data_IF_773518169393
#
_entry.id   IF_773518169393
#
_cell.length_a   1.000
_cell.length_b   1.000
_cell.length_c   1.000
_cell.angle_alpha   90.00
_cell.angle_beta   90.00
_cell.angle_gamma   90.00
#
_symmetry.space_group_name_H-M   'P 1'
#
loop_
_entity.id
_entity.type
_entity.pdbx_description
1 polymer ?
#
# COMPACT_ATOMS: atom_id res chain seq x y z
N UNK A 1 40.40 11.80 26.53
CA UNK A 1 39.09 13.09 26.56
C UNK A 1 38.73 13.39 25.28
N UNK A 2 37.66 13.10 25.34
CA UNK A 2 37.05 13.01 24.21
C UNK A 2 35.75 14.21 24.32
N UNK A 3 36.07 15.45 23.29
CA UNK A 3 36.12 16.62 23.64
C UNK A 3 34.83 16.87 22.93
N UNK A 4 34.18 17.47 24.43
CA UNK A 4 32.72 17.57 24.87
C UNK A 4 31.67 18.75 23.41
N UNK A 5 32.73 19.57 22.51
CA UNK A 5 32.76 20.26 21.41
C UNK A 5 32.30 19.46 20.37
N UNK A 6 32.95 18.47 19.82
CA UNK A 6 32.74 17.19 19.17
C UNK A 6 31.41 16.86 19.01
N UNK A 7 31.33 16.42 20.72
CA UNK A 7 29.55 15.71 20.76
C UNK A 7 28.50 16.83 20.39
N UNK A 8 28.80 17.72 20.69
CA UNK A 8 27.72 18.64 21.18
C UNK A 8 27.39 18.78 19.33
N UNK A 9 28.04 19.21 18.08
CA UNK A 9 28.12 19.69 17.16
C UNK A 9 28.02 18.71 16.40
N UNK A 10 27.99 16.74 16.57
CA UNK A 10 27.49 15.76 16.08
C UNK A 10 25.83 15.37 16.70
N UNK A 11 25.81 15.46 17.69
CA UNK A 11 23.79 15.83 17.93
C UNK A 11 22.67 16.93 17.97
N UNK A 12 23.64 18.01 17.57
CA UNK A 12 23.28 19.12 16.49
C UNK A 12 22.96 19.08 15.25
N UNK A 13 23.47 18.12 14.92
CA UNK A 13 23.69 17.56 13.36
C UNK A 13 22.65 16.57 13.15
N UNK A 14 22.60 15.61 13.81
CA UNK A 14 21.67 14.64 13.56
C UNK A 14 20.13 14.66 14.06
N UNK A 15 19.52 15.73 14.81
CA UNK A 15 18.57 16.51 15.37
C UNK A 15 18.04 17.40 13.95
N UNK A 16 18.60 18.22 13.17
CA UNK A 16 18.86 18.65 12.13
C UNK A 16 18.04 17.76 10.96
N UNK A 17 18.80 16.88 10.93
CA UNK A 17 18.34 15.93 9.77
C UNK A 17 16.84 15.22 9.65
N UNK A 18 17.07 14.78 11.32
CA UNK A 18 15.70 13.96 11.67
C UNK A 18 14.45 14.74 11.89
N UNK A 19 14.45 16.56 11.94
CA UNK A 19 13.31 16.77 12.40
C UNK A 19 12.33 17.31 11.28
N UNK A 20 13.10 17.08 9.87
CA UNK A 20 12.28 18.27 8.85
C UNK A 20 11.91 16.87 8.11
N UNK A 21 12.10 15.03 8.02
CA UNK A 21 11.59 13.94 7.64
C UNK A 21 10.03 13.62 8.13
N UNK A 22 9.72 14.52 9.08
CA UNK A 22 9.02 13.49 9.75
C UNK A 22 7.45 14.71 8.96
N UNK A 23 7.15 15.41 8.56
CA UNK A 23 6.16 16.69 8.35
C UNK A 23 5.47 16.31 6.81
N UNK A 24 6.61 15.96 6.31
CA UNK A 24 6.52 15.65 4.62
C UNK A 24 5.65 14.40 4.46
N UNK A 25 6.11 13.31 4.93
CA UNK A 25 4.90 12.19 5.49
C UNK A 25 3.58 12.40 5.60
N UNK A 26 2.97 13.48 5.93
CA UNK A 26 1.67 13.30 6.27
C UNK A 26 0.55 14.07 5.49
N UNK A 27 1.78 15.22 4.38
CA UNK A 27 0.86 15.47 3.69
C UNK A 27 0.52 14.87 2.34
N UNK A 28 1.53 13.89 1.91
CA UNK A 28 1.80 13.34 0.79
C UNK A 28 0.55 12.15 1.16
N UNK A 29 0.56 11.19 2.20
CA UNK A 29 -0.29 10.21 2.54
C UNK A 29 -1.42 10.53 2.22
N UNK A 30 -2.30 11.62 2.06
CA UNK A 30 -3.46 11.80 1.55
C UNK A 30 -3.69 12.03 0.21
N UNK A 31 -2.90 12.61 -0.42
CA UNK A 31 -3.19 12.52 -1.68
C UNK A 31 -2.40 11.35 -2.41
N UNK A 32 -1.66 10.40 -2.03
CA UNK A 32 -1.72 9.02 -2.24
C UNK A 32 -2.71 8.21 -2.53
N UNK A 33 -3.00 8.09 -1.09
CA UNK A 33 -4.61 7.72 -0.52
C UNK A 33 -5.42 7.54 -1.84
N UNK A 34 -5.91 8.94 -2.46
CA UNK A 34 -6.88 9.40 -3.37
C UNK A 34 -6.31 9.06 -4.56
N UNK A 35 -4.99 8.91 -5.46
CA UNK A 35 -4.79 8.68 -6.25
C UNK A 35 -4.11 6.99 -6.34
N UNK A 36 -3.95 6.41 -5.42
CA UNK A 36 -4.75 5.00 -5.43
C UNK A 36 -6.07 4.38 -5.59
N UNK A 37 -6.89 5.30 -4.78
CA UNK A 37 -8.20 4.73 -4.83
C UNK A 37 -8.54 5.18 -6.34
N UNK A 38 -8.34 6.05 -6.77
CA UNK A 38 -8.41 6.37 -8.39
C UNK A 38 -8.35 4.93 -9.58
N UNK A 39 -7.33 4.28 -8.99
CA UNK A 39 -6.56 3.18 -9.32
C UNK A 39 -7.19 2.22 -9.35
N UNK A 40 -7.46 2.00 -8.30
CA UNK A 40 -8.19 0.23 -7.63
C UNK A 40 -10.01 0.46 -8.18
N UNK A 41 -10.40 1.65 -8.43
CA UNK A 41 -11.99 2.30 -8.58
C UNK A 41 -11.78 1.27 -10.44
N UNK A 42 -10.85 1.54 -10.90
CA UNK A 42 -10.44 0.99 -12.44
C UNK A 42 -10.84 -0.13 -12.77
N UNK A 43 -10.50 -1.22 -11.70
CA UNK A 43 -10.52 -2.11 -11.68
C UNK A 43 -11.92 -2.70 -10.83
N UNK A 44 -12.14 -2.16 -9.97
CA UNK A 44 -13.23 -2.14 -8.71
C UNK A 44 -14.23 -0.81 -8.31
N UNK A 45 -14.92 -1.21 -9.54
CA UNK A 45 -15.71 0.83 -9.79
C UNK A 45 -16.74 0.37 -8.29
N UNK A 46 -17.35 -0.73 -7.93
CA UNK A 46 -17.83 -1.03 -6.71
C UNK A 46 -17.32 -0.95 -5.35
N UNK A 47 -15.91 -0.26 -5.50
CA UNK A 47 -14.95 -0.56 -4.52
C UNK A 47 -15.53 -0.13 -2.71
N UNK A 48 -16.02 0.79 -2.95
CA UNK A 48 -16.89 1.50 -1.60
C UNK A 48 -17.92 0.70 -1.03
N UNK A 49 -18.89 -0.45 -1.56
CA UNK A 49 -19.73 -1.62 -1.45
C UNK A 49 -18.79 -2.82 -1.18
N UNK A 50 -17.19 -3.08 -1.22
CA UNK A 50 -17.01 -4.06 -0.69
C UNK A 50 -16.99 -4.49 0.97
N UNK A 51 -16.53 -5.01 1.42
CA UNK A 51 -16.92 -5.46 2.70
C UNK A 51 -15.58 -4.81 3.47
N UNK A 52 -15.63 -4.45 4.38
CA UNK A 52 -14.46 -3.37 5.15
C UNK A 52 -13.09 -4.45 4.94
N UNK A 53 -12.91 -5.38 5.06
CA UNK A 53 -11.69 -6.27 5.00
C UNK A 53 -11.31 -6.39 3.65
N UNK A 54 -12.12 -6.74 2.72
CA UNK A 54 -11.51 -6.53 1.50
C UNK A 54 -10.92 -5.19 1.29
N UNK A 55 -11.28 -4.66 1.18
CA UNK A 55 -11.02 -2.98 1.27
C UNK A 55 -10.15 -2.54 2.09
N UNK A 56 -9.52 -3.05 3.33
CA UNK A 56 -8.27 -2.90 4.10
C UNK A 56 -7.50 -3.68 3.40
N UNK A 57 -7.78 -5.25 2.41
CA UNK A 57 -6.66 -5.61 2.09
C UNK A 57 -6.05 -5.22 0.93
N UNK A 58 -7.14 -4.73 -0.09
CA UNK A 58 -6.51 -3.63 -1.23
C UNK A 58 -5.83 -2.60 -1.02
N UNK A 59 -6.38 -1.78 -0.35
CA UNK A 59 -5.66 -1.07 0.23
C UNK A 59 -4.08 -0.73 1.05
N UNK A 60 -3.97 -1.47 1.43
CA UNK A 60 -2.52 -2.42 2.38
C UNK A 60 -2.06 -2.77 0.93
N UNK A 61 -2.34 -3.49 0.11
CA UNK A 61 -1.22 -4.21 -0.98
C UNK A 61 -1.30 -2.80 -2.10
N UNK A 62 -2.48 -1.77 -1.91
CA UNK A 62 -1.81 -0.55 -2.83
C UNK A 62 -0.71 0.21 -2.27
N UNK A 63 -0.74 0.17 -1.46
CA UNK A 63 0.09 0.80 -0.21
C UNK A 63 1.72 0.41 -0.13
N UNK A 64 1.88 -1.15 -0.39
CA UNK A 64 2.98 -2.14 -0.02
C UNK A 64 3.46 -1.69 -1.40
N UNK A 65 2.31 -1.96 -2.75
CA UNK A 65 3.29 -1.74 -4.03
C UNK A 65 3.34 -0.08 -4.63
N UNK A 66 2.95 0.80 -3.24
CA UNK A 66 3.30 2.29 -4.31
C UNK A 66 2.05 2.64 -5.68
N UNK A 67 1.15 2.32 -5.98
CA UNK A 67 -0.04 2.00 -6.66
C UNK A 67 -0.21 3.38 -6.89
N UNK A 68 -0.17 4.62 -6.69
CA UNK A 68 -0.34 6.05 -6.64
C UNK A 68 0.88 6.29 -7.77
N UNK A 69 1.85 5.38 -7.78
CA UNK A 69 3.05 5.96 -8.67
C UNK A 69 3.09 5.03 -9.90
N UNK A 70 2.22 4.22 -10.28
CA UNK A 70 1.70 3.19 -11.32
C UNK A 70 0.89 3.84 -12.47
N UNK A 71 0.70 3.47 -13.59
CA UNK A 71 0.04 3.39 -14.36
C UNK A 71 -1.55 3.80 -14.19
N UNK A 72 -2.57 4.63 -14.75
CA UNK A 72 -3.95 4.12 -14.55
C UNK A 72 -4.21 3.24 -15.60
N UNK A 73 -4.28 2.41 -14.94
CA UNK A 73 -4.50 0.88 -16.14
C UNK A 73 -5.18 -0.28 -15.24
N UNK A 74 -6.04 -0.96 -15.96
CA UNK A 74 -6.60 -2.44 -15.22
C UNK A 74 -4.94 -3.35 -14.72
N UNK A 75 -4.14 -3.62 -15.94
CA UNK A 75 -3.45 -4.70 -15.78
C UNK A 75 -2.05 -3.78 -15.05
N UNK A 76 -1.45 -2.93 -14.89
CA UNK A 76 -0.78 -2.40 -13.94
C UNK A 76 -0.90 -2.63 -12.52
N UNK A 77 -2.32 -2.20 -12.30
CA UNK A 77 -2.82 -2.08 -10.83
C UNK A 77 -3.00 -3.55 -10.53
N UNK A 78 -3.45 -4.69 -11.11
CA UNK A 78 -3.45 -5.93 -10.80
C UNK A 78 -2.10 -6.50 -10.98
N UNK A 79 -0.93 -6.14 -11.44
CA UNK A 79 0.26 -6.89 -11.22
C UNK A 79 0.93 -6.05 -10.55
N UNK A 80 0.75 -4.93 -9.72
CA UNK A 80 1.20 -3.85 -8.63
C UNK A 80 0.62 -4.92 -7.38
N UNK A 81 -0.60 -5.51 -7.35
CA UNK A 81 -1.20 -5.79 -6.35
C UNK A 81 -0.78 -7.18 -6.08
N UNK A 82 -0.64 -8.07 -6.80
CA UNK A 82 0.33 -9.33 -6.97
C UNK A 82 1.53 -9.07 -6.34
N UNK A 83 2.73 -8.18 -7.14
CA UNK A 83 3.78 -8.09 -6.63
C UNK A 83 3.52 -7.71 -4.80
N UNK A 84 2.60 -6.82 -4.56
CA UNK A 84 2.75 -6.79 -3.58
C UNK A 84 2.31 -7.67 -2.74
N UNK A 85 1.62 -8.91 -2.97
CA UNK A 85 1.51 -10.34 -2.18
C UNK A 85 3.01 -10.89 -2.12
N UNK A 86 3.58 -10.85 -3.00
CA UNK A 86 4.97 -11.52 -3.39
C UNK A 86 5.74 -11.13 -2.42
N UNK A 87 5.89 -9.33 -1.48
CA UNK A 87 6.28 -8.95 -1.01
C UNK A 87 6.95 -9.55 0.03
N UNK A 88 8.57 -9.37 0.63
CA UNK A 88 9.20 -10.53 1.91
C UNK A 88 8.09 -9.47 3.20
N UNK A 89 7.78 -8.55 3.42
CA UNK A 89 7.25 -7.82 4.75
C UNK A 89 5.56 -7.44 4.02
N UNK A 90 4.82 -8.19 3.58
CA UNK A 90 3.63 -7.90 3.48
C UNK A 90 3.29 -7.35 4.41
N UNK A 91 2.56 -6.20 3.88
CA UNK A 91 1.03 -5.57 5.43
C UNK A 91 -0.29 -5.70 4.79
N UNK A 92 -0.21 -7.23 5.33
CA UNK A 92 -1.70 -7.62 5.25
C UNK A 92 -2.40 -7.02 6.53
N UNK A 93 -3.83 -6.85 6.63
CA UNK A 93 -4.60 -6.46 7.75
C UNK A 93 -5.05 -8.00 8.54
N UNK A 94 -4.63 -7.57 9.81
CA UNK A 94 -4.90 -8.27 10.94
C UNK A 94 -5.23 -9.91 11.04
N UNK A 95 -4.45 -10.45 11.33
CA UNK A 95 -4.34 -12.28 11.26
C UNK A 95 -4.79 -12.85 9.88
N UNK A 96 -4.87 -11.92 9.02
CA UNK A 96 -4.92 -12.50 7.47
C UNK A 96 -3.57 -13.18 7.12
N UNK A 97 -3.02 -14.35 6.82
CA UNK A 97 -2.02 -14.92 6.44
C UNK A 97 -1.38 -14.28 4.69
N UNK A 98 -0.19 -14.55 4.33
CA UNK A 98 0.10 -14.36 2.76
C UNK A 98 -0.89 -15.10 2.05
N UNK A 99 -0.91 -16.39 2.19
CA UNK A 99 -1.95 -17.45 1.31
C UNK A 99 -3.58 -16.69 1.34
N UNK A 100 -3.81 -16.57 2.44
CA UNK A 100 -5.26 -16.11 2.32
C UNK A 100 -5.44 -14.52 1.49
N UNK A 101 -4.25 -14.00 1.78
CA UNK A 101 -4.43 -12.37 0.98
C UNK A 101 -4.40 -12.80 -0.29
N UNK A 102 -3.38 -13.70 -1.10
CA UNK A 102 -3.42 -14.36 -2.69
C UNK A 102 -4.56 -14.93 -2.72
N UNK A 103 -5.39 -15.77 -2.03
CA UNK A 103 -6.53 -16.20 -2.20
C UNK A 103 -7.65 -15.58 -2.52
N UNK A 104 -7.81 -14.79 -1.75
CA UNK A 104 -8.49 -13.51 -1.66
C UNK A 104 -8.61 -12.46 -2.99
N UNK A 105 -7.80 -11.93 -2.67
CA UNK A 105 -7.18 -11.48 -3.89
C UNK A 105 -7.65 -11.58 -5.23
N UNK A 106 -7.37 -13.10 -5.52
CA UNK A 106 -7.47 -14.17 -6.80
C UNK A 106 -9.38 -14.20 -6.97
N UNK A 107 -10.03 -14.53 -6.13
CA UNK A 107 -11.76 -14.19 -5.81
C UNK A 107 -12.15 -12.89 -6.13
N UNK A 108 -11.51 -11.83 -5.78
CA UNK A 108 -11.79 -10.39 -5.88
C UNK A 108 -11.46 -10.11 -7.63
N UNK A 109 -10.70 -10.60 -8.32
CA UNK A 109 -10.15 -10.04 -9.80
C UNK A 109 -11.35 -10.33 -10.85
N UNK A 110 -11.97 -9.31 -11.15
CA UNK A 110 -12.93 -8.98 -11.99
C UNK A 110 -12.43 -10.13 -13.46
N UNK A 111 -13.06 -11.39 -13.36
CA UNK A 111 -13.07 -12.34 -14.14
C UNK A 111 -13.11 -13.93 -13.63
N UNK A 112 -13.09 -14.26 -12.49
CA UNK A 112 -12.81 -15.34 -11.42
C UNK A 112 -14.14 -15.15 -11.30
N UNK A 113 -14.86 -14.23 -11.09
CA UNK A 113 -16.44 -14.30 -10.12
C UNK A 113 -17.46 -14.44 -11.47
N UNK A 114 -17.49 -14.36 -12.53
CA UNK A 114 -17.83 -15.08 -13.77
C UNK A 114 -18.23 -16.36 -14.49
N UNK A 115 -17.44 -16.61 -13.64
CA UNK A 115 -17.20 -18.63 -14.26
C UNK A 115 -17.99 -19.24 -13.24
N UNK A 116 -18.13 -18.57 -12.37
CA UNK A 116 -19.15 -19.25 -10.54
C UNK A 116 -20.53 -19.47 -11.13
N UNK A 117 -20.92 -18.57 -11.66
CA UNK A 117 -22.55 -18.34 -11.28
C UNK A 117 -22.88 -19.40 -13.07
N UNK A 118 -22.21 -19.49 -13.98
CA UNK A 118 -22.57 -20.34 -15.17
C UNK A 118 -22.30 -21.70 -14.86
N UNK A 119 -22.17 -22.35 -13.53
CA UNK A 119 -22.08 -23.78 -13.69
C UNK A 119 -22.99 -24.88 -12.72
#
# INVERSE_FOLDING_TARGET
MLDTRRVISLVLGIFLIGGLGISITRMVGKSDGIASRERLEIVWPDLAQMGDRDRALLASLAMSCRLQDRNKDQADVLACLQDAVKDEQPRFPYGMSRKQAQDRLDELFPGQGRTKEAS
#
